data_IF_877437235201
#
_entry.id   IF_877437235201
#
_cell.length_a   1.000
_cell.length_b   1.000
_cell.length_c   1.000
_cell.angle_alpha   90.00
_cell.angle_beta   90.00
_cell.angle_gamma   90.00
#
_symmetry.space_group_name_H-M   'P 1'
#
loop_
_entity.id
_entity.type
_entity.pdbx_description
1 polymer ?
#
# COMPACT_ATOMS: atom_id res chain seq x y z
N UNK A 1 -5.81 9.40 -5.26
CA UNK A 1 -5.26 8.33 -5.33
C UNK A 1 -3.59 8.31 -4.54
N UNK A 2 -3.07 7.97 -3.76
CA UNK A 2 -1.78 7.86 -2.71
C UNK A 2 -0.88 6.94 -3.71
N UNK A 3 0.46 7.60 -4.24
CA UNK A 3 1.30 6.42 -4.76
C UNK A 3 2.49 6.54 -3.91
N UNK A 4 3.83 5.38 -4.01
CA UNK A 4 5.22 5.52 -3.65
C UNK A 4 5.59 5.02 -4.48
N UNK A 5 6.99 5.38 -4.70
CA UNK A 5 8.12 5.17 -5.97
C UNK A 5 9.35 5.03 -5.28
N UNK A 6 10.13 4.11 -5.89
CA UNK A 6 11.16 3.50 -5.57
C UNK A 6 12.20 4.33 -5.86
N UNK A 7 12.37 5.42 -6.68
CA UNK A 7 13.15 6.59 -6.48
C UNK A 7 12.73 7.71 -5.34
N UNK A 8 12.34 7.08 -4.57
CA UNK A 8 12.11 7.88 -2.95
C UNK A 8 10.93 9.25 -2.80
N UNK A 9 9.91 8.96 -4.06
CA UNK A 9 8.81 9.77 -4.11
C UNK A 9 7.85 9.33 -3.77
N UNK A 10 6.68 10.30 -3.13
CA UNK A 10 5.31 10.30 -2.59
C UNK A 10 4.58 11.22 -3.25
N UNK A 11 3.27 10.75 -4.07
CA UNK A 11 2.45 11.24 -5.01
C UNK A 11 0.96 11.63 -4.38
N UNK A 12 0.26 12.34 -4.60
CA UNK A 12 -1.09 12.35 -4.09
C UNK A 12 -1.81 12.79 -5.98
N UNK A 13 -2.74 12.27 -6.42
CA UNK A 13 -3.72 12.62 -7.50
C UNK A 13 -4.76 13.09 -6.53
N UNK A 14 -5.55 14.03 -6.72
CA UNK A 14 -6.68 14.80 -6.34
C UNK A 14 -7.35 15.87 -7.29
N UNK A 15 -8.40 15.49 -7.79
CA UNK A 15 -9.06 16.19 -8.71
C UNK A 15 -8.30 16.26 -10.38
N UNK A 16 -7.96 14.81 -10.39
CA UNK A 16 -6.58 15.08 -11.59
C UNK A 16 -5.24 15.69 -11.35
N UNK A 17 -5.15 16.78 -10.41
CA UNK A 17 -3.74 17.80 -10.09
C UNK A 17 -2.93 16.52 -9.18
N UNK A 18 -2.07 16.22 -9.77
CA UNK A 18 -0.66 15.45 -8.98
C UNK A 18 -0.36 16.44 -8.56
N UNK A 19 -0.02 16.18 -6.75
CA UNK A 19 1.00 16.72 -6.08
C UNK A 19 2.41 15.82 -5.91
N UNK A 20 3.72 15.97 -5.60
CA UNK A 20 4.76 14.89 -5.20
C UNK A 20 5.53 15.79 -3.91
N UNK A 21 5.91 14.73 -3.66
CA UNK A 21 7.00 14.94 -2.01
C UNK A 21 8.56 13.92 -2.42
N UNK A 22 9.46 14.44 -2.52
CA UNK A 22 10.44 13.59 -1.89
C UNK A 22 10.89 13.32 -0.46
N UNK A 23 10.93 12.00 -0.20
CA UNK A 23 11.17 11.52 1.17
C UNK A 23 12.65 11.26 1.53
N UNK A 24 13.32 9.94 0.32
CA UNK A 24 14.35 9.15 1.29
C UNK A 24 14.95 8.95 -0.55
N UNK A 25 16.50 8.54 -0.57
CA UNK A 25 17.15 7.83 -1.27
C UNK A 25 16.89 7.13 -2.18
N UNK A 26 16.11 5.95 -1.72
CA UNK A 26 15.74 4.72 -2.33
C UNK A 26 14.74 4.08 -1.63
N UNK A 27 13.64 3.16 -2.11
CA UNK A 27 12.92 2.25 -1.96
C UNK A 27 12.03 2.06 -1.19
N UNK A 28 11.08 3.45 -1.12
CA UNK A 28 9.52 3.04 -1.14
C UNK A 28 9.32 2.20 -1.98
N UNK A 29 8.26 0.97 -1.01
CA UNK A 29 7.64 0.00 -1.51
C UNK A 29 6.04 -0.14 -1.11
N UNK A 30 5.59 1.18 -0.15
CA UNK A 30 4.24 0.40 0.18
C UNK A 30 3.91 2.00 0.84
N UNK A 31 2.48 2.77 0.90
CA UNK A 31 1.80 3.81 1.59
C UNK A 31 0.57 3.54 1.89
N UNK A 32 0.91 3.95 3.53
CA UNK A 32 -0.37 3.57 4.10
C UNK A 32 -1.01 5.38 4.64
N UNK A 33 -2.51 5.38 4.23
CA UNK A 33 -3.05 6.69 4.65
C UNK A 33 -4.03 6.71 5.89
N UNK A 34 -3.36 8.13 6.30
CA UNK A 34 -4.02 8.59 7.85
C UNK A 34 -5.20 8.94 6.71
N UNK A 35 -6.90 9.02 7.57
CA UNK A 35 -7.77 9.52 7.07
C UNK A 35 -8.18 10.74 7.56
N UNK A 36 -7.87 11.44 8.59
CA UNK A 36 -7.69 12.59 9.03
C UNK A 36 -7.15 13.42 8.95
N UNK A 37 -5.45 13.17 8.43
CA UNK A 37 -4.76 14.31 8.90
C UNK A 37 -3.86 14.86 7.56
N UNK A 38 -4.22 14.31 6.45
CA UNK A 38 -3.61 14.73 5.57
C UNK A 38 -2.37 13.93 5.46
N UNK A 39 -2.02 12.74 6.17
CA UNK A 39 -0.66 12.17 7.08
C UNK A 39 -0.95 10.74 5.56
N UNK A 40 0.41 10.85 5.46
CA UNK A 40 0.95 9.13 4.80
C UNK A 40 1.84 8.71 5.83
N UNK A 41 2.30 7.43 5.03
CA UNK A 41 3.19 6.41 5.92
C UNK A 41 3.83 5.65 4.88
N UNK A 42 5.26 5.89 4.75
CA UNK A 42 5.61 4.81 3.93
C UNK A 42 7.02 4.33 4.47
N UNK A 43 7.12 3.04 4.39
CA UNK A 43 7.98 1.61 4.41
C UNK A 43 8.95 2.06 2.93
N UNK A 44 10.37 2.18 3.67
CA UNK A 44 11.31 2.59 3.28
C UNK A 44 12.66 1.29 3.21
N UNK A 45 13.63 0.85 2.10
CA UNK A 45 14.16 -0.22 2.06
C UNK A 45 15.16 -0.39 2.89
N UNK A 46 15.27 -1.05 4.22
CA UNK A 46 16.64 -0.65 4.79
C UNK A 46 16.17 0.36 5.55
N UNK A 47 15.83 1.42 5.54
CA UNK A 47 15.44 2.65 6.22
C UNK A 47 14.48 3.04 7.05
N UNK A 48 13.44 2.12 7.19
CA UNK A 48 12.47 1.84 8.23
C UNK A 48 11.37 2.53 7.48
N UNK A 49 10.37 3.06 8.31
CA UNK A 49 9.19 3.92 8.85
C UNK A 49 9.82 5.42 7.94
N UNK A 50 8.97 6.08 7.45
CA UNK A 50 8.45 7.66 7.33
C UNK A 50 7.04 7.97 7.20
N UNK A 51 7.19 8.90 8.08
CA UNK A 51 5.27 9.95 7.80
C UNK A 51 5.78 10.83 7.28
N UNK A 52 4.70 11.43 6.36
CA UNK A 52 4.61 12.56 5.91
C UNK A 52 3.29 13.51 5.91
N UNK A 53 3.20 14.95 6.39
CA UNK A 53 2.49 15.26 6.31
C UNK A 53 2.12 16.27 5.22
N UNK A 54 0.95 16.36 3.98
CA UNK A 54 0.47 17.20 3.27
C UNK A 54 -0.29 18.47 3.45
N UNK A 55 -0.40 18.75 4.43
CA UNK A 55 -1.34 20.03 4.66
C UNK A 55 0.21 20.80 5.48
N UNK A 56 1.22 20.58 6.28
CA UNK A 56 2.64 21.14 6.98
C UNK A 56 3.83 21.39 6.08
N UNK A 57 3.56 20.15 5.03
CA UNK A 57 5.05 19.95 3.96
C UNK A 57 5.66 18.65 5.24
N UNK A 58 5.64 18.81 6.10
CA UNK A 58 6.77 17.95 7.24
C UNK A 58 6.69 16.81 7.06
N UNK A 59 8.16 15.98 6.73
CA UNK A 59 8.20 14.47 6.98
C UNK A 59 9.22 14.09 8.26
N UNK A 60 8.84 12.70 8.69
CA UNK A 60 9.86 12.49 10.02
C UNK A 60 9.97 10.62 10.12
N UNK A 61 11.25 10.55 10.41
CA UNK A 61 10.98 8.87 10.66
C UNK A 61 10.85 8.72 11.92
N UNK A 62 10.07 7.84 11.65
CA UNK A 62 9.30 6.45 13.19
C UNK A 62 10.08 5.94 13.73
N UNK A 63 10.96 6.04 15.08
CA UNK A 63 11.79 5.28 15.40
C UNK A 63 11.23 4.28 16.23
N UNK A 64 11.23 2.72 15.92
CA UNK A 64 10.53 2.12 16.13
C UNK A 64 11.46 1.01 17.37
N UNK A 65 10.49 0.85 18.67
CA UNK A 65 10.97 0.20 19.49
C UNK A 65 10.35 -1.27 19.23
N UNK A 66 10.80 -2.66 19.79
CA UNK A 66 10.45 -3.83 19.72
C UNK A 66 11.09 -4.26 20.98
N UNK A 67 9.98 -4.01 22.52
CA UNK A 67 10.40 -4.73 24.06
C UNK A 67 10.70 -2.97 24.32
N UNK A 68 12.25 -3.08 25.05
CA UNK A 68 12.99 -1.73 24.89
C UNK A 68 13.63 -1.36 23.93
N UNK A 69 14.21 -2.08 22.84
CA UNK A 69 15.46 -2.33 21.94
C UNK A 69 14.88 -1.71 20.71
N UNK A 70 15.39 -0.53 20.60
CA UNK A 70 15.15 0.23 19.04
C UNK A 70 15.70 -0.66 17.51
N UNK A 71 14.92 -0.60 16.48
CA UNK A 71 14.59 -0.83 15.40
C UNK A 71 15.52 -0.29 14.75
N UNK A 72 16.71 -0.15 14.31
CA UNK A 72 17.20 1.14 13.60
C UNK A 72 17.02 0.70 11.72
N UNK A 73 17.29 -0.60 11.42
CA UNK A 73 16.78 -0.54 10.22
C UNK A 73 16.40 -2.00 9.88
N UNK A 74 15.37 -1.62 8.92
CA UNK A 74 14.61 -3.17 8.25
C UNK A 74 13.93 -2.91 7.10
N UNK A 75 13.99 -3.83 6.34
CA UNK A 75 12.85 -3.59 5.26
C UNK A 75 11.31 -3.32 5.11
N UNK A 76 10.70 -2.70 4.59
CA UNK A 76 9.19 -2.76 4.88
C UNK A 76 9.23 -3.17 3.42
N UNK A 77 8.36 -4.17 3.19
CA UNK A 77 7.81 -4.31 1.86
C UNK A 77 5.91 -4.32 1.65
N UNK A 78 5.51 -4.13 2.24
CA UNK A 78 4.05 -3.65 2.38
C UNK A 78 3.99 -2.64 3.69
N UNK A 79 2.81 -1.89 3.82
CA UNK A 79 2.36 -1.13 4.94
C UNK A 79 0.81 -0.66 4.92
N UNK A 80 -0.04 -1.01 5.78
CA UNK A 80 -1.22 -0.28 5.88
C UNK A 80 -1.18 -0.10 7.31
N UNK A 81 -2.10 1.48 6.71
CA UNK A 81 -2.51 2.52 8.80
C UNK A 81 -3.58 2.04 8.94
N UNK A 82 -4.43 2.06 9.91
CA UNK A 82 -5.40 2.05 10.70
C UNK A 82 -5.73 3.09 12.07
N UNK A 83 -6.54 3.24 12.12
CA UNK A 83 -7.06 4.06 13.11
C UNK A 83 -8.42 3.30 14.35
N UNK A 84 -8.11 2.91 15.34
CA UNK A 84 -9.15 2.49 15.77
C UNK A 84 -9.50 2.68 17.03
N UNK A 85 -11.50 2.54 17.12
CA UNK A 85 -12.01 3.25 18.30
C UNK A 85 -11.91 2.25 19.52
N UNK A 86 -11.40 2.68 20.48
CA UNK A 86 -11.67 1.88 21.41
C UNK A 86 -12.63 2.22 22.51
N UNK A 87 -13.17 3.71 22.76
CA UNK A 87 -14.48 4.22 23.10
C UNK A 87 -14.44 5.77 22.16
N UNK A 88 -15.64 6.50 23.32
CA UNK A 88 -15.95 7.68 22.43
C UNK A 88 -14.65 8.95 22.50
N UNK A 89 -14.03 8.50 23.31
CA UNK A 89 -13.16 9.41 23.61
C UNK A 89 -11.56 8.86 23.14
N UNK A 90 -11.34 7.74 23.02
CA UNK A 90 -9.94 6.96 22.82
C UNK A 90 -9.96 6.30 21.97
N UNK A 91 -8.90 6.57 20.95
CA UNK A 91 -8.02 6.06 19.69
C UNK A 91 -7.03 5.59 19.68
N UNK A 92 -7.02 4.57 18.81
CA UNK A 92 -5.33 4.68 18.83
C UNK A 92 -4.83 4.56 17.16
N UNK A 93 -3.59 4.41 17.02
CA UNK A 93 -3.09 4.80 15.33
C UNK A 93 -2.07 3.38 15.32
N UNK A 94 -2.89 2.31 14.39
CA UNK A 94 -1.84 1.41 13.91
C UNK A 94 -1.13 1.57 12.68
N UNK A 95 -0.13 0.95 12.21
CA UNK A 95 0.73 0.38 11.32
C UNK A 95 0.59 -0.57 11.37
N UNK A 96 0.14 -1.62 10.36
CA UNK A 96 0.65 -3.03 10.41
C UNK A 96 2.01 -2.93 9.06
N UNK A 97 2.71 -3.88 9.00
CA UNK A 97 3.42 -4.32 7.69
C UNK A 97 4.42 -5.26 7.64
N UNK A 98 4.63 -5.56 6.41
CA UNK A 98 5.42 -6.65 6.10
C UNK A 98 6.96 -6.39 6.21
N UNK A 99 7.68 -7.55 6.54
CA UNK A 99 9.38 -7.30 6.95
C UNK A 99 9.98 -8.64 7.18
N UNK A 100 11.44 -8.58 7.00
CA UNK A 100 11.95 -9.34 6.89
C UNK A 100 12.24 -10.17 5.81
N UNK A 101 12.05 -9.82 4.89
CA UNK A 101 12.01 -10.49 3.65
C UNK A 101 10.66 -11.01 3.63
N UNK A 102 9.60 -10.69 3.49
CA UNK A 102 8.23 -10.99 4.08
C UNK A 102 7.86 -12.59 5.14
N UNK A 103 8.72 -12.76 5.70
CA UNK A 103 8.37 -13.26 6.62
C UNK A 103 8.17 -13.04 7.94
N UNK A 104 7.97 -12.07 8.06
CA UNK A 104 7.32 -11.07 8.97
C UNK A 104 6.14 -10.20 9.27
N UNK A 105 5.42 -10.45 9.57
CA UNK A 105 4.25 -9.76 9.90
C UNK A 105 3.81 -9.08 11.26
N UNK A 106 3.91 -7.39 11.26
CA UNK A 106 4.37 -6.42 12.53
C UNK A 106 3.31 -5.57 12.54
N UNK A 107 2.39 -5.98 13.54
CA UNK A 107 1.57 -4.48 14.11
C UNK A 107 2.16 -3.50 15.26
N UNK A 108 2.58 -2.33 14.89
CA UNK A 108 2.90 -1.23 15.32
C UNK A 108 1.37 0.31 16.14
N UNK A 109 1.90 0.33 16.92
CA UNK A 109 1.40 1.41 17.76
C UNK A 109 2.28 2.29 18.29
N UNK A 110 1.42 3.71 17.49
CA UNK A 110 2.37 5.13 17.01
C UNK A 110 2.55 5.58 18.63
N UNK A 111 2.78 6.19 19.01
CA UNK A 111 3.17 6.77 20.12
C UNK A 111 3.75 8.56 19.61
N UNK A 112 2.79 9.23 19.31
CA UNK A 112 3.01 10.63 18.75
C UNK A 112 3.00 10.51 17.22
N UNK A 113 4.32 11.58 16.99
CA UNK A 113 4.64 11.56 15.28
C UNK A 113 5.72 10.75 15.02
N UNK A 114 6.48 10.29 15.43
CA UNK A 114 8.15 9.96 15.62
C UNK A 114 8.43 9.12 16.10
N UNK A 115 7.39 8.42 16.98
CA UNK A 115 7.79 6.67 17.53
C UNK A 115 6.94 5.97 17.17
N UNK A 116 7.08 4.62 17.11
CA UNK A 116 6.27 3.34 17.42
C UNK A 116 6.44 1.81 17.97
N UNK A 117 5.57 1.79 19.08
CA UNK A 117 6.17 0.16 19.39
C UNK A 117 5.71 -0.72 19.01
N UNK A 118 6.18 -1.86 18.53
CA UNK A 118 5.79 -2.87 18.25
C UNK A 118 5.30 -3.75 19.19
N UNK A 119 3.41 -3.71 18.83
CA UNK A 119 2.37 -4.61 20.00
C UNK A 119 2.51 -6.04 19.64
N UNK A 120 2.91 -5.98 18.28
CA UNK A 120 2.43 -7.76 17.62
C UNK A 120 3.33 -8.23 17.08
N UNK A 121 3.97 -9.30 16.67
CA UNK A 121 4.37 -9.82 15.77
C UNK A 121 4.10 -11.25 15.17
N UNK A 122 4.21 -11.84 14.06
CA UNK A 122 4.04 -12.81 13.59
C UNK A 122 4.93 -13.61 12.47
N UNK A 123 5.83 -14.82 12.68
CA UNK A 123 6.76 -15.08 12.30
C UNK A 123 6.16 -16.35 11.28
N UNK A 124 6.73 -16.29 9.52
CA UNK A 124 6.67 -17.67 9.09
C UNK A 124 8.16 -18.26 9.24
N UNK A 125 8.25 -19.58 9.18
CA UNK A 125 9.72 -20.26 9.84
C UNK A 125 9.55 -20.93 8.75
N UNK A 126 8.94 -21.30 7.63
CA UNK A 126 9.22 -21.77 6.69
C UNK A 126 9.95 -21.49 5.25
N UNK A 127 10.58 -21.71 4.49
CA UNK A 127 11.15 -21.55 3.40
C UNK A 127 10.26 -20.55 2.54
N UNK A 128 9.52 -21.97 2.14
CA UNK A 128 8.89 -21.80 1.07
C UNK A 128 7.24 -20.96 1.27
N UNK A 129 7.25 -20.25 2.48
CA UNK A 129 6.04 -19.45 2.79
C UNK A 129 6.04 -18.13 3.09
N UNK A 130 5.67 -17.36 2.59
CA UNK A 130 5.71 -15.67 2.38
C UNK A 130 4.85 -14.84 2.63
N UNK A 131 4.55 -14.16 3.29
CA UNK A 131 3.73 -13.03 3.59
C UNK A 131 3.57 -11.99 1.75
N UNK A 132 1.93 -12.08 1.15
CA UNK A 132 2.12 -11.40 0.04
C UNK A 132 1.34 -10.17 0.28
N UNK A 133 0.82 -9.93 0.54
CA UNK A 133 0.02 -8.46 0.77
C UNK A 133 -0.79 -8.35 1.89
N UNK A 134 -0.75 -6.44 2.63
CA UNK A 134 -1.98 -6.79 3.69
C UNK A 134 -3.15 -5.86 3.69
N UNK A 135 -3.92 -5.98 4.15
CA UNK A 135 -4.96 -4.83 4.81
C UNK A 135 -5.62 -4.72 5.54
N UNK A 136 -5.81 -3.85 6.31
CA UNK A 136 -7.41 -3.98 7.65
C UNK A 136 -8.75 -4.14 6.85
N UNK A 137 -9.01 -4.49 7.12
CA UNK A 137 -10.73 -4.83 7.44
C UNK A 137 -11.05 -4.41 8.59
N UNK A 138 -12.03 -3.39 8.34
CA UNK A 138 -12.59 -3.23 10.19
C UNK A 138 -11.42 -2.75 11.22
N UNK A 139 -12.01 -3.78 12.44
CA UNK A 139 -10.87 -4.16 13.59
C UNK A 139 -10.44 -5.42 13.01
N UNK A 140 -9.79 -5.97 11.59
CA UNK A 140 -9.25 -6.85 11.40
C UNK A 140 -8.20 -6.57 10.62
N UNK A 141 -6.80 -7.59 11.02
CA UNK A 141 -5.92 -7.37 9.80
C UNK A 141 -6.23 -8.59 8.73
N UNK A 142 -5.99 -8.50 8.06
CA UNK A 142 -5.99 -9.26 6.63
C UNK A 142 -4.85 -9.37 5.79
N UNK A 143 -4.37 -10.55 5.65
CA UNK A 143 -2.94 -10.80 5.26
C UNK A 143 -2.93 -11.81 4.01
N UNK A 144 -2.39 -12.10 2.86
CA UNK A 144 -2.15 -12.84 2.23
C UNK A 144 -0.65 -14.35 2.38
N UNK A 145 -1.15 -15.57 2.10
CA UNK A 145 0.11 -15.81 2.36
C UNK A 145 0.34 -16.96 1.20
N UNK A 146 1.65 -16.61 0.21
CA UNK A 146 1.50 -16.92 -1.08
C UNK A 146 1.29 -18.46 -1.25
N UNK A 147 1.12 -19.16 -2.22
CA UNK A 147 0.84 -20.70 -1.78
C UNK A 147 -0.13 -21.60 -1.11
N UNK A 148 -1.02 -20.52 -0.39
CA UNK A 148 -2.18 -21.04 0.77
C UNK A 148 -3.35 -20.00 0.67
N UNK A 149 -3.25 -18.79 0.61
CA UNK A 149 -4.41 -18.26 1.00
C UNK A 149 -4.50 -16.92 1.71
N UNK A 150 -5.77 -16.53 1.87
CA UNK A 150 -6.16 -15.30 2.52
C UNK A 150 -6.50 -15.62 3.76
N UNK A 151 -5.84 -15.19 4.94
CA UNK A 151 -6.28 -15.15 6.60
C UNK A 151 -6.62 -13.85 7.41
N UNK A 152 -7.13 -13.94 8.02
CA UNK A 152 -7.42 -12.51 9.00
C UNK A 152 -6.88 -13.01 10.27
N UNK A 153 -6.92 -11.87 11.27
CA UNK A 153 -6.87 -11.88 12.58
C UNK A 153 -7.37 -10.72 13.05
N UNK A 154 -8.25 -11.13 14.15
CA UNK A 154 -8.72 -9.41 14.52
C UNK A 154 -7.45 -8.70 15.51
N UNK A 155 -7.53 -7.25 15.54
CA UNK A 155 -6.33 -6.81 15.92
C UNK A 155 -6.40 -6.72 17.68
N UNK A 156 -7.26 -7.25 18.65
CA UNK A 156 -7.23 -7.92 19.75
C UNK A 156 -6.18 -8.94 19.89
N UNK A 157 -6.38 -9.71 18.97
CA UNK A 157 -5.25 -11.09 19.11
C UNK A 157 -4.54 -10.96 18.53
N UNK A 158 -3.45 -9.75 17.93
CA UNK A 158 -2.77 -9.42 17.65
C UNK A 158 -1.19 -9.24 18.40
N UNK A 159 -1.77 -8.09 19.43
CA UNK A 159 -0.45 -8.39 20.69
C UNK A 159 0.08 -9.29 21.15
N UNK A 160 1.07 -9.06 20.91
CA UNK A 160 2.39 -10.02 21.76
C UNK A 160 2.93 -11.10 20.36
N UNK A 161 3.72 -12.06 20.58
CA UNK A 161 4.22 -12.72 19.67
C UNK A 161 3.09 -13.38 18.92
N UNK A 162 3.01 -13.95 18.01
CA UNK A 162 1.35 -14.65 17.22
C UNK A 162 2.60 -15.94 16.71
N UNK A 163 2.02 -16.81 17.09
CA UNK A 163 2.44 -18.10 16.65
C UNK A 163 1.71 -18.43 15.25
N UNK A 164 3.01 -19.56 14.83
CA UNK A 164 2.44 -19.48 13.10
C UNK A 164 1.44 -20.87 12.67
N UNK A 165 1.05 -21.89 13.84
CA UNK A 165 -0.07 -22.30 13.74
C UNK A 165 -1.46 -20.90 13.72
N UNK A 166 -1.29 -19.86 14.26
CA UNK A 166 -2.49 -19.40 14.65
C UNK A 166 -2.43 -18.72 13.23
N UNK A 167 -1.40 -17.83 12.52
CA UNK A 167 -1.63 -17.79 11.77
C UNK A 167 -2.06 -18.43 10.06
N UNK A 168 -2.06 -19.49 10.73
CA UNK A 168 -2.24 -20.59 9.57
C UNK A 168 -3.43 -21.27 9.48
N UNK A 169 -4.11 -21.38 10.53
CA UNK A 169 -5.55 -21.36 11.06
C UNK A 169 -6.36 -21.15 10.29
N UNK A 170 -7.34 -22.63 9.87
CA UNK A 170 -7.80 -22.81 8.73
C UNK A 170 -9.73 -22.18 9.02
N UNK A 171 -9.81 -21.73 10.39
CA UNK A 171 -10.95 -20.95 10.53
C UNK A 171 -10.56 -19.62 10.47
N UNK A 172 -9.43 -19.18 10.34
CA UNK A 172 -8.94 -17.63 9.90
C UNK A 172 -8.23 -17.83 8.49
N UNK A 173 -8.88 -18.81 7.78
CA UNK A 173 -8.96 -18.43 6.41
C UNK A 173 -10.02 -18.21 5.59
N UNK A 174 -9.58 -17.38 4.62
CA UNK A 174 -11.11 -16.70 4.03
C UNK A 174 -11.16 -17.12 2.54
N UNK A 175 -10.04 -17.33 1.81
CA UNK A 175 -9.85 -17.58 0.45
C UNK A 175 -8.40 -18.48 0.55
N UNK A 176 -8.39 -19.73 -0.08
CA UNK A 176 -8.02 -20.87 -0.52
C UNK A 176 -7.13 -20.03 -2.11
N UNK A 177 -5.50 -19.81 -2.39
CA UNK A 177 -5.05 -19.44 -3.17
C UNK A 177 -3.61 -19.59 -3.52
N UNK A 178 -3.21 -20.21 -5.07
CA UNK A 178 -1.83 -20.49 -4.59
C UNK A 178 -1.25 -19.40 -5.39
N UNK A 179 -1.62 -18.59 -6.15
CA UNK A 179 -1.44 -17.63 -6.93
C UNK A 179 -0.84 -16.61 -5.91
N UNK A 180 0.29 -15.62 -6.21
CA UNK A 180 0.11 -14.22 -5.09
C UNK A 180 -0.99 -13.50 -5.52
N UNK A 181 -1.32 -12.56 -4.70
CA UNK A 181 -2.39 -11.92 -4.38
C UNK A 181 -2.23 -10.10 -4.08
N UNK A 182 -3.13 -9.45 -4.27
CA UNK A 182 -3.48 -7.92 -4.16
C UNK A 182 -4.67 -7.71 -3.34
N UNK A 183 -4.65 -6.90 -1.90
CA UNK A 183 -6.02 -7.10 -1.65
C UNK A 183 -6.64 -5.34 -1.17
N UNK A 184 -7.98 -5.48 -1.26
CA UNK A 184 -7.97 -3.95 -1.46
C UNK A 184 -9.88 -4.19 0.12
N UNK A 185 -9.66 -3.23 0.75
CA UNK A 185 -10.99 -2.87 1.93
C UNK A 185 -11.96 -2.32 1.26
N UNK A 186 -12.85 -2.42 0.93
CA UNK A 186 -14.60 -1.54 0.64
C UNK A 186 -15.64 -1.15 1.49
N UNK A 187 -14.98 -0.58 2.65
CA UNK A 187 -15.38 -0.05 3.78
C UNK A 187 -17.22 0.00 3.92
N UNK A 188 -17.98 0.69 2.73
CA UNK A 188 -19.06 0.92 2.91
C UNK A 188 -20.05 -0.62 2.70
N UNK A 189 -19.38 -1.50 1.97
CA UNK A 189 -19.88 -2.70 1.58
C UNK A 189 -19.79 -3.92 2.78
N UNK A 190 -19.00 -3.77 3.15
CA UNK A 190 -17.81 -4.71 3.88
C UNK A 190 -17.60 -5.58 3.13
N UNK A 191 -16.87 -5.96 2.23
CA UNK A 191 -16.40 -7.05 1.27
C UNK A 191 -15.00 -6.97 1.22
N UNK A 192 -14.43 -7.31 1.47
CA UNK A 192 -12.75 -8.01 0.65
C UNK A 192 -12.50 -7.85 -0.83
N UNK A 193 -11.87 -6.37 -1.52
CA UNK A 193 -11.79 -7.46 -2.76
C UNK A 193 -10.34 -7.88 -2.65
N UNK A 194 -10.24 -8.88 -3.68
CA UNK A 194 -9.01 -9.47 -4.02
C UNK A 194 -8.53 -10.10 -5.28
N UNK A 195 -7.21 -9.26 -5.83
CA UNK A 195 -6.94 -9.88 -7.48
C UNK A 195 -5.91 -10.99 -7.17
N UNK A 196 -5.87 -12.28 -7.82
CA UNK A 196 -4.84 -13.40 -8.23
C UNK A 196 -4.24 -12.96 -9.18
N UNK A 197 -2.86 -12.57 -8.99
CA UNK A 197 -1.83 -12.62 -9.95
C UNK A 197 -1.37 -13.41 -11.00
N UNK A 198 -1.80 -13.93 -11.73
CA UNK A 198 -1.30 -14.54 -13.39
C UNK A 198 -0.69 -14.82 -13.84
N UNK A 199 0.31 -15.06 -14.63
CA UNK A 199 1.12 -15.30 -15.80
C UNK A 199 0.52 -14.31 -16.99
N UNK A 200 -0.92 -14.74 -16.83
CA UNK A 200 -1.88 -14.12 -18.27
C UNK A 200 -2.31 -12.86 -18.10
N UNK A 201 -3.64 -12.93 -18.99
CA UNK A 201 -4.43 -11.97 -18.76
C UNK A 201 -5.03 -11.66 -17.36
N UNK A 202 -5.14 -10.47 -16.93
CA UNK A 202 -6.37 -10.27 -15.61
C UNK A 202 -7.60 -10.42 -16.60
N UNK A 203 -8.23 -11.12 -15.95
CA UNK A 203 -9.74 -11.23 -16.46
C UNK A 203 -10.88 -11.16 -15.10
N UNK A 204 -10.33 -11.62 -14.03
CA UNK A 204 -11.65 -11.15 -13.17
C UNK A 204 -10.70 -11.14 -12.20
N UNK A 205 -11.68 -10.37 -10.68
CA UNK A 205 -11.74 -9.82 -9.56
C UNK A 205 -12.43 -10.38 -8.79
N UNK A 206 -12.18 -10.89 -7.47
CA UNK A 206 -12.85 -11.61 -6.40
C UNK A 206 -13.11 -10.50 -5.13
N UNK A 207 -14.34 -10.98 -4.49
CA UNK A 207 -14.79 -10.20 -3.66
C UNK A 207 -15.43 -11.13 -2.52
N UNK A 208 -15.08 -11.05 -1.31
CA UNK A 208 -15.67 -11.64 -0.53
C UNK A 208 -16.23 -10.73 0.77
N UNK A 209 -17.47 -11.15 0.93
CA UNK A 209 -18.35 -10.22 1.88
C UNK A 209 -17.99 -10.80 3.42
N UNK A 210 -17.26 -9.79 3.95
CA UNK A 210 -16.80 -9.90 5.62
C UNK A 210 -18.20 -10.55 6.60
N UNK A 211 -18.95 -11.43 6.40
CA UNK A 211 -19.84 -11.98 7.10
C UNK A 211 -19.46 -13.50 7.19
N UNK A 212 -20.79 -13.92 7.47
CA UNK A 212 -20.41 -15.30 8.18
C UNK A 212 -20.75 -16.70 6.76
N UNK A 213 -20.93 -16.17 5.62
CA UNK A 213 -21.15 -17.12 5.16
C UNK A 213 -19.80 -17.19 3.96
N UNK A 214 -18.73 -16.76 4.08
CA UNK A 214 -17.47 -17.12 3.52
C UNK A 214 -17.54 -17.34 2.14
N UNK A 215 -18.95 -16.69 1.62
CA UNK A 215 -18.72 -16.58 -0.01
C UNK A 215 -18.04 -15.76 -0.79
N UNK A 216 -17.40 -16.18 -1.64
CA UNK A 216 -16.22 -15.18 -2.52
C UNK A 216 -17.48 -15.17 -4.12
N UNK A 217 -17.47 -14.48 -4.65
CA UNK A 217 -18.14 -13.70 -6.45
C UNK A 217 -16.91 -13.14 -6.78
N UNK A 218 -16.60 -13.69 -8.06
CA UNK A 218 -15.87 -13.36 -9.53
C UNK A 218 -16.73 -12.14 -10.43
N UNK A 219 -15.91 -10.96 -10.72
CA UNK A 219 -16.78 -9.62 -11.22
C UNK A 219 -15.63 -9.55 -12.77
N UNK A 220 -16.25 -9.55 -13.48
CA UNK A 220 -15.56 -9.15 -15.06
C UNK A 220 -14.70 -7.92 -14.46
N UNK A 221 -13.71 -7.71 -15.49
CA UNK A 221 -13.04 -6.56 -15.80
C UNK A 221 -13.24 -6.35 -17.80
N UNK A 222 -13.82 -5.48 -18.09
CA UNK A 222 -13.74 -4.85 -19.17
C UNK A 222 -12.74 -4.02 -19.94
N UNK A 223 -11.38 -4.27 -20.59
CA UNK A 223 -10.69 -3.54 -20.90
C UNK A 223 -10.47 -2.88 -22.10
N UNK A 224 -11.37 -2.47 -22.70
CA UNK A 224 -11.88 -1.84 -24.02
C UNK A 224 -12.06 -0.13 -23.47
N UNK A 225 -11.31 0.30 -24.62
CA UNK A 225 -11.65 1.45 -24.38
C UNK A 225 -11.23 2.33 -25.87
N UNK A 226 -12.25 3.02 -26.56
CA UNK A 226 -12.23 3.75 -27.86
C UNK A 226 -11.92 2.48 -29.00
N UNK A 227 -12.77 1.30 -28.83
CA UNK A 227 -12.11 0.32 -29.53
C UNK A 227 -10.53 -0.24 -29.49
N UNK A 228 -9.89 -0.15 -28.91
CA UNK A 228 -8.46 -0.58 -28.35
C UNK A 228 -8.40 -1.30 -27.19
N UNK A 229 -8.05 -2.49 -26.80
CA UNK A 229 -8.20 -3.39 -25.70
C UNK A 229 -6.94 -2.89 -25.25
N UNK A 230 -6.70 -2.84 -23.91
CA UNK A 230 -5.74 -2.59 -23.18
C UNK A 230 -5.78 -3.35 -21.78
N UNK A 231 -6.02 -4.79 -21.91
CA UNK A 231 -5.90 -5.60 -21.09
C UNK A 231 -3.91 -6.20 -20.79
N UNK A 232 -4.20 -5.91 -19.33
CA UNK A 232 -2.66 -6.32 -18.98
C UNK A 232 -2.69 -7.19 -18.28
N UNK A 233 -1.44 -8.16 -18.34
CA UNK A 233 -0.96 -9.00 -17.63
C UNK A 233 -0.86 -9.05 -15.95
N UNK A 234 -1.62 -10.22 -15.48
CA UNK A 234 -1.89 -10.37 -13.81
C UNK A 234 -0.21 -10.38 -13.23
N UNK A 235 0.18 -10.89 -13.97
CA UNK A 235 1.75 -10.73 -12.81
C UNK A 235 2.85 -8.94 -13.21
N UNK A 236 2.23 -8.42 -14.27
CA UNK A 236 2.76 -7.26 -13.94
C UNK A 236 1.86 -6.06 -13.17
N UNK A 237 0.93 -6.32 -12.62
CA UNK A 237 0.29 -5.59 -11.45
C UNK A 237 1.25 -5.34 -10.15
N UNK A 238 1.65 -4.10 -9.97
CA UNK A 238 2.18 -3.77 -8.64
C UNK A 238 1.97 -3.19 -8.05
N UNK A 239 0.25 -2.87 -7.93
CA UNK A 239 -0.37 -2.72 -6.57
C UNK A 239 -2.28 -2.58 -7.39
N UNK A 240 -2.99 -2.23 -5.81
CA UNK A 240 -4.47 -2.40 -6.33
C UNK A 240 -4.97 -1.71 -5.47
N UNK A 241 -5.89 -1.19 -5.54
CA UNK A 241 -6.18 -0.12 -4.38
C UNK A 241 -7.86 -0.03 -5.33
N UNK A 242 -9.14 0.01 -4.07
CA UNK A 242 -10.73 0.25 -4.18
C UNK A 242 -10.87 1.53 -3.46
N UNK A 243 -11.72 2.15 -3.92
CA UNK A 243 -12.80 3.17 -3.51
C UNK A 243 -13.36 2.44 -2.59
N UNK A 244 -14.06 3.52 -1.56
CA UNK A 244 -14.30 3.16 -0.35
C UNK A 244 -15.60 2.35 -0.41
N UNK A 245 -16.24 3.48 -1.62
CA UNK A 245 -17.81 2.55 -1.85
C UNK A 245 -18.21 1.36 -2.80
N UNK A 246 -16.57 1.04 -3.48
CA UNK A 246 -16.47 -0.29 -4.28
C UNK A 246 -16.87 0.37 -5.53
N UNK A 247 -17.00 1.96 -6.01
CA UNK A 247 -17.21 1.96 -7.43
C UNK A 247 -16.02 2.09 -8.87
N UNK A 248 -15.07 2.40 -7.92
CA UNK A 248 -13.81 2.27 -8.63
C UNK A 248 -12.86 1.33 -8.29
N UNK A 249 -11.82 0.83 -8.89
CA UNK A 249 -10.62 0.03 -8.79
C UNK A 249 -9.41 0.78 -9.43
N UNK A 250 -8.52 0.58 -8.91
CA UNK A 250 -7.01 1.26 -9.81
C UNK A 250 -5.80 -0.02 -9.77
N UNK A 251 -5.30 -0.31 -11.22
CA UNK A 251 -4.30 -0.96 -10.82
C UNK A 251 -3.23 -0.26 -11.64
N UNK A 252 -2.24 -0.56 -10.52
CA UNK A 252 -0.90 -0.06 -10.89
C UNK A 252 0.55 -1.12 -11.78
N UNK A 253 1.19 -0.77 -12.36
CA UNK A 253 2.69 -1.65 -12.83
C UNK A 253 3.39 -0.58 -13.82
N UNK A 254 3.36 -0.98 -15.04
CA UNK A 254 4.28 -0.23 -15.87
C UNK A 254 2.60 1.06 -16.35
N UNK A 255 1.24 0.93 -15.90
CA UNK A 255 0.47 1.72 -16.52
C UNK A 255 -0.53 1.92 -15.66
N UNK A 256 -0.98 2.81 -15.04
CA UNK A 256 -2.34 3.29 -14.05
C UNK A 256 -3.85 2.54 -15.00
N UNK A 257 -4.35 1.30 -14.86
CA UNK A 257 -5.50 1.26 -15.39
C UNK A 257 -6.13 1.90 -14.14
N UNK A 258 -7.55 2.72 -14.59
CA UNK A 258 -8.66 2.99 -13.70
C UNK A 258 -9.88 2.71 -13.84
N UNK A 259 -10.38 1.84 -13.02
CA UNK A 259 -11.78 1.06 -13.85
C UNK A 259 -13.04 1.38 -12.83
N UNK A 260 -14.61 1.63 -13.57
CA UNK A 260 -15.79 2.10 -12.66
C UNK A 260 -16.28 0.78 -12.80
N UNK A 261 -17.55 0.76 -11.78
CA UNK A 261 -18.20 -0.81 -11.75
C UNK A 261 -19.58 0.04 -12.77
N UNK A 262 -19.87 -0.62 -13.49
CA UNK A 262 -20.96 -0.97 -14.30
C UNK A 262 -22.31 -1.47 -13.57
N UNK A 263 -23.32 -1.39 -13.29
CA UNK A 263 -24.57 -1.63 -12.87
C UNK A 263 -24.03 -2.62 -12.07
N UNK A 264 -23.26 -3.25 -11.10
CA UNK A 264 -23.28 -4.00 -10.84
C UNK A 264 -22.40 -5.68 -11.28
N UNK A 265 -22.18 -5.46 -12.64
CA UNK A 265 -21.91 -6.76 -13.21
C UNK A 265 -20.69 -6.65 -13.39
N UNK A 266 -19.33 -5.88 -13.74
CA UNK A 266 -18.30 -5.74 -14.06
C UNK A 266 -17.81 -4.54 -14.12
N UNK A 267 -16.62 -4.36 -14.16
CA UNK A 267 -15.67 -2.87 -14.13
C UNK A 267 -15.21 -2.62 -15.82
N UNK A 268 -15.54 -1.54 -15.76
CA UNK A 268 -15.14 -0.61 -17.24
C UNK A 268 -14.21 -0.15 -17.28
N UNK A 269 -13.26 0.25 -18.17
CA UNK A 269 -11.95 1.13 -17.82
C UNK A 269 -12.56 2.33 -18.33
N UNK A 270 -12.47 3.72 -17.51
CA UNK A 270 -12.67 4.47 -17.83
C UNK A 270 -12.16 5.14 -18.81
N UNK A 271 -10.92 5.43 -18.78
CA UNK A 271 -9.52 5.89 -19.95
C UNK A 271 -8.76 5.41 -20.79
N UNK A 272 -8.01 5.34 -21.19
CA UNK A 272 -6.66 5.13 -21.82
C UNK A 272 -5.65 5.00 -20.86
N UNK A 273 -5.26 3.67 -20.41
CA UNK A 273 -4.63 3.92 -19.07
C UNK A 273 -2.93 4.39 -18.95
N UNK A 274 -2.89 5.31 -18.18
CA UNK A 274 -2.11 6.36 -18.34
C UNK A 274 -0.61 5.84 -18.27
N UNK A 275 0.77 5.99 -18.62
CA UNK A 275 1.77 5.23 -18.44
C UNK A 275 2.40 6.09 -17.16
N UNK A 276 2.67 5.02 -16.26
CA UNK A 276 3.27 5.08 -14.83
C UNK A 276 4.67 5.63 -14.56
N UNK A 277 5.13 7.12 -16.18
CA UNK A 277 6.40 7.12 -15.68
C UNK A 277 5.65 8.44 -15.56
N UNK A 278 5.97 9.28 -14.16
CA UNK A 278 6.38 10.60 -13.97
C UNK A 278 7.24 11.20 -14.67
N UNK A 279 6.24 11.98 -15.86
CA UNK A 279 6.82 12.83 -16.51
C UNK A 279 6.99 13.76 -15.76
N UNK A 280 8.36 14.17 -15.91
CA UNK A 280 8.32 15.46 -15.06
C UNK A 280 8.73 16.89 -15.97
N UNK A 281 7.86 16.81 -17.18
CA UNK A 281 8.27 17.75 -18.19
C UNK A 281 7.20 19.30 -18.12
N UNK A 282 8.36 19.96 -17.78
CA UNK A 282 7.99 21.31 -17.76
C UNK A 282 7.67 21.60 -16.39
N UNK A 283 7.58 20.45 -15.24
CA UNK A 283 7.45 20.82 -13.48
C UNK A 283 8.71 21.43 -13.37
N UNK A 284 8.36 23.24 -12.70
CA UNK A 284 9.44 23.56 -11.90
C UNK A 284 9.71 23.45 -10.68
N UNK A 285 11.47 22.74 -9.95
CA UNK A 285 11.36 22.68 -9.40
C UNK A 285 12.75 23.81 -8.26
N UNK A 286 12.25 24.58 -7.41
CA UNK A 286 12.76 26.09 -6.79
C UNK A 286 13.05 25.40 -5.54
N UNK A 287 14.39 25.93 -4.90
CA UNK A 287 14.60 26.09 -3.73
C UNK A 287 15.11 24.66 -3.46
N UNK A 288 15.61 23.76 -4.03
CA UNK A 288 15.20 22.41 -3.61
C UNK A 288 16.42 22.12 -2.69
N UNK A 289 16.62 22.22 -1.82
CA UNK A 289 17.47 21.80 -0.47
C UNK A 289 17.83 20.07 -0.36
N UNK A 290 18.99 19.64 0.00
CA UNK A 290 19.20 17.93 0.07
C UNK A 290 18.70 16.60 -1.31
N UNK A 291 18.95 17.78 -2.49
CA UNK A 291 19.38 16.96 -3.84
C UNK A 291 20.71 16.23 -4.29
N UNK A 292 20.20 15.27 -4.26
CA UNK A 292 21.74 14.81 -4.74
C UNK A 292 22.14 15.41 -6.40
N UNK A 293 23.20 15.21 -7.01
CA UNK A 293 23.39 15.10 -7.90
C UNK A 293 22.44 14.77 -9.27
N UNK A 294 22.83 12.82 -8.61
CA UNK A 294 22.18 11.79 -9.06
C UNK A 294 20.44 12.02 -9.31
N UNK A 295 20.02 12.49 -8.15
CA UNK A 295 18.67 13.15 -8.26
C UNK A 295 18.11 14.03 -9.12
N UNK A 296 19.10 15.42 -9.26
CA UNK A 296 18.81 16.48 -10.40
C UNK A 296 18.61 15.91 -11.53
N UNK A 297 19.98 14.93 -12.11
CA UNK A 297 20.08 14.48 -13.05
C UNK A 297 18.64 13.29 -13.92
N UNK A 298 18.22 12.40 -12.73
CA UNK A 298 17.15 11.79 -13.08
C UNK A 298 16.22 12.24 -13.43
N UNK A 299 15.31 13.74 -12.63
CA UNK A 299 14.75 15.11 -12.38
C UNK A 299 14.76 15.31 -14.37
N UNK A 300 15.90 15.98 -14.38
CA UNK A 300 16.27 16.48 -15.84
C UNK A 300 15.71 15.01 -16.51
N UNK A 301 16.35 14.49 -17.03
CA UNK A 301 16.24 13.06 -17.74
C UNK A 301 14.53 12.84 -17.45
N UNK A 302 13.92 13.38 -17.03
CA UNK A 302 12.65 13.23 -16.84
C UNK A 302 11.69 14.57 -17.21
N UNK A 303 12.64 15.41 -17.66
CA UNK A 303 11.66 16.68 -18.15
C UNK A 303 11.77 18.05 -17.16
N UNK A 304 12.13 17.75 -16.21
CA UNK A 304 11.99 18.64 -14.96
C UNK A 304 13.07 20.31 -15.17
N UNK A 305 12.50 21.51 -14.99
CA UNK A 305 13.13 22.66 -15.21
C UNK A 305 13.50 23.04 -13.39
N UNK A 306 14.75 23.02 -13.25
CA UNK A 306 15.50 23.18 -11.86
C UNK A 306 16.45 24.17 -11.61
N UNK A 307 15.60 25.08 -10.94
CA UNK A 307 16.22 26.34 -11.00
C UNK A 307 17.33 26.20 -9.43
N UNK A 308 18.47 25.95 -9.22
CA UNK A 308 19.09 26.42 -8.40
C UNK A 308 18.75 27.75 -8.18
N UNK A 309 18.38 28.49 -6.50
CA UNK A 309 18.74 29.28 -5.98
C UNK A 309 20.31 29.47 -5.93
N UNK A 310 20.86 30.73 -6.51
CA UNK A 310 22.42 30.98 -6.17
C UNK A 310 22.41 31.57 -4.84
N UNK A 311 22.99 31.09 -3.54
CA UNK A 311 23.11 31.43 -2.64
C UNK A 311 23.54 30.44 -1.66
N UNK A 312 23.89 29.04 -1.45
CA UNK A 312 24.02 28.50 -0.42
C UNK A 312 24.93 27.33 -0.97
N UNK A 313 26.18 27.61 -1.27
CA UNK A 313 27.42 26.80 -0.35
C UNK A 313 27.68 27.75 0.51
N UNK A 314 27.82 26.92 1.49
CA UNK A 314 28.74 26.46 3.18
C UNK A 314 28.28 25.79 3.73
#
# INVERSE_FOLDING_TARGET
>A
MYTASQDGWISYIKNGQLKNAYIVGSGLQSIGTSGTEGSVYVGANREGLYRYNWNSGSYRKIHVKDGEEAVEKFDVADIHYYTRTIDKQRSENLIAYISDNKKSLVLLQLQGLENGRVEGKGTLHREDLKFGDICFADDSLVYSIVGRGVYYIPVDEMYDKIEQASLLSDERCLYHCVNPIELAWVKAKHILMIIEKSTGNLGTVSYIPFNEEKRFKEIDIEWVFENKNHAIRGDAIEGFCVSNDGKYIALSGEKLAVLELVENDYYQLIREPIEARISCNRAEFKGCIGLTEKDIEFLKNRGAIIEKTEGEER
#
